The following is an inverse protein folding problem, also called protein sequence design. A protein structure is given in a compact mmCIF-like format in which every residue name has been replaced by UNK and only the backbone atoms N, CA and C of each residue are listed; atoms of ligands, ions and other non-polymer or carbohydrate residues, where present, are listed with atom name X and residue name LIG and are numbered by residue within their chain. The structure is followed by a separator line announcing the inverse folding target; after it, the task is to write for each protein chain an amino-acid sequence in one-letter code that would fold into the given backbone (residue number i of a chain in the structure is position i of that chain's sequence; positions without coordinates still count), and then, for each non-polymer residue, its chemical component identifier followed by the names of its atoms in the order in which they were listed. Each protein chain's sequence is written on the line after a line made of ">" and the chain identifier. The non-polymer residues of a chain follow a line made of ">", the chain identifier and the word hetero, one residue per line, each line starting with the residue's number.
data_IF_671659251300
#
_entry.id   IF_671659251300
#
_cell.length_a   1.000
_cell.length_b   1.000
_cell.length_c   1.000
_cell.angle_alpha   90.00
_cell.angle_beta   90.00
_cell.angle_gamma   90.00
#
_symmetry.space_group_name_H-M   'P 1'
#
loop_
_entity.id
_entity.type
_entity.pdbx_description
1 polymer ?
#
# COMPACT_ATOMS: atom_id res chain seq x y z
N UNK A 1 -14.56 19.32 -13.97
CA UNK A 1 -13.92 19.59 -12.53
C UNK A 1 -14.57 19.12 -11.59
N UNK A 2 -15.98 18.79 -11.56
CA UNK A 2 -16.97 18.34 -10.45
C UNK A 2 -16.70 16.59 -10.92
N UNK A 3 -16.22 15.94 -12.14
CA UNK A 3 -15.60 14.48 -12.46
C UNK A 3 -14.74 13.90 -11.66
N UNK A 4 -13.68 15.54 -11.60
CA UNK A 4 -12.57 14.72 -10.74
C UNK A 4 -12.23 14.71 -9.61
N UNK A 5 -13.36 15.15 -8.57
CA UNK A 5 -14.17 15.06 -7.23
C UNK A 5 -14.69 14.18 -7.14
N UNK A 6 -15.54 13.58 -7.15
CA UNK A 6 -16.26 12.23 -7.12
C UNK A 6 -15.50 10.76 -7.55
N UNK A 7 -14.06 11.43 -8.33
CA UNK A 7 -13.07 10.03 -8.65
C UNK A 7 -11.89 10.04 -7.27
N UNK A 8 -11.51 11.16 -6.38
CA UNK A 8 -10.81 11.02 -5.27
C UNK A 8 -11.48 10.19 -4.47
N UNK A 9 -13.03 10.13 -4.30
CA UNK A 9 -13.72 9.44 -3.81
C UNK A 9 -13.53 7.77 -3.88
N UNK A 10 -13.58 7.41 -4.84
CA UNK A 10 -13.32 6.03 -5.18
C UNK A 10 -12.13 5.70 -4.86
N UNK A 11 -10.82 6.17 -4.97
CA UNK A 11 -9.48 6.00 -4.37
C UNK A 11 -9.09 6.28 -2.97
N UNK A 12 -10.36 7.34 -2.35
CA UNK A 12 -10.24 6.83 -0.88
C UNK A 12 -10.63 5.68 -0.33
N UNK A 13 -11.65 5.08 -1.14
CA UNK A 13 -12.37 3.89 -0.87
C UNK A 13 -11.37 2.72 -1.02
N UNK A 14 -10.50 2.45 -1.61
CA UNK A 14 -9.78 1.55 -1.96
C UNK A 14 -8.85 1.34 -0.27
N UNK A 15 -8.50 2.75 -0.02
CA UNK A 15 -7.30 3.03 1.10
C UNK A 15 -8.00 2.73 2.27
N UNK A 16 -9.51 2.82 2.18
CA UNK A 16 -10.75 3.03 3.55
C UNK A 16 -11.45 1.51 4.08
N UNK A 17 -10.87 0.89 2.58
CA UNK A 17 -11.93 -0.69 2.44
C UNK A 17 -12.44 -1.31 3.58
N UNK A 18 -13.38 -1.32 4.38
CA UNK A 18 -13.65 -2.35 5.45
C UNK A 18 -14.02 -3.30 5.43
N UNK A 19 -12.65 -4.26 5.77
CA UNK A 19 -12.46 -5.70 5.65
C UNK A 19 -13.17 -6.59 6.69
N UNK A 20 -14.87 -6.88 6.32
CA UNK A 20 -15.14 -7.48 7.07
C UNK A 20 -14.80 -9.04 6.92
N UNK A 21 -13.84 -9.14 7.95
CA UNK A 21 -12.83 -11.07 7.86
C UNK A 21 -13.80 -11.89 8.93
N UNK A 22 -14.10 -13.00 7.88
CA UNK A 22 -14.53 -13.80 9.00
C UNK A 22 -13.07 -14.64 9.85
N UNK A 23 -13.03 -14.93 10.60
CA UNK A 23 -12.27 -15.46 11.35
C UNK A 23 -12.02 -16.39 11.08
N UNK A 24 -10.19 -16.54 10.81
CA UNK A 24 -9.87 -17.74 10.50
C UNK A 24 -7.87 -17.98 10.98
N UNK A 25 -8.35 -18.92 12.22
CA UNK A 25 -7.37 -19.15 12.93
C UNK A 25 -6.30 -19.11 12.40
N UNK A 26 -4.80 -19.06 12.46
CA UNK A 26 -3.83 -18.84 11.44
C UNK A 26 -2.21 -18.41 12.48
N UNK A 27 -2.31 -19.73 13.46
CA UNK A 27 -0.86 -19.86 13.78
C UNK A 27 -0.04 -20.13 12.00
N UNK A 28 0.63 -19.71 11.84
CA UNK A 28 2.09 -19.66 11.18
C UNK A 28 2.44 -18.62 10.80
N UNK A 29 3.69 -18.32 11.96
CA UNK A 29 4.97 -17.56 11.48
C UNK A 29 6.16 -18.15 12.26
N UNK A 30 6.58 -19.15 12.04
CA UNK A 30 7.67 -20.26 12.50
C UNK A 30 8.43 -19.79 11.51
N UNK A 31 9.78 -18.82 11.88
CA UNK A 31 10.38 -18.44 11.13
C UNK A 31 11.36 -18.54 12.64
N UNK A 32 12.08 -19.73 12.40
CA UNK A 32 13.77 -20.06 13.19
C UNK A 32 13.79 -19.94 14.55
N UNK A 33 13.13 -20.70 15.61
CA UNK A 33 13.50 -21.15 16.64
C UNK A 33 15.41 -21.41 16.43
N UNK A 34 15.94 -20.06 16.84
CA UNK A 34 16.90 -20.44 17.55
C UNK A 34 16.38 -19.24 18.87
N UNK A 35 16.76 -19.91 19.95
CA UNK A 35 15.67 -19.41 21.64
C UNK A 35 16.72 -18.28 21.77
N UNK A 36 16.81 -17.25 21.13
CA UNK A 36 17.66 -15.99 21.28
C UNK A 36 15.98 -15.40 21.17
N UNK A 37 15.90 -14.23 22.34
CA UNK A 37 14.41 -13.33 22.52
C UNK A 37 14.46 -12.96 21.09
N UNK A 38 13.38 -12.17 20.64
CA UNK A 38 13.08 -11.72 19.47
C UNK A 38 13.50 -10.19 20.09
N UNK A 39 13.98 -9.34 19.23
CA UNK A 39 14.47 -7.89 19.82
C UNK A 39 13.30 -7.16 20.08
N UNK A 40 12.89 -5.95 21.27
CA UNK A 40 11.95 -5.89 21.40
C UNK A 40 10.64 -4.82 20.21
N UNK A 41 11.73 -4.30 19.48
CA UNK A 41 10.97 -3.81 18.24
C UNK A 41 10.69 -4.67 17.16
N UNK A 42 10.75 -6.17 16.82
CA UNK A 42 10.45 -7.04 16.25
C UNK A 42 9.20 -7.60 16.70
N UNK A 43 9.53 -7.84 18.26
CA UNK A 43 7.59 -8.32 18.93
C UNK A 43 6.84 -7.20 18.15
N UNK A 44 7.45 -6.03 18.94
CA UNK A 44 6.46 -4.68 18.78
C UNK A 44 5.96 -4.37 16.88
N UNK A 45 6.62 -4.70 16.09
CA UNK A 45 6.35 -4.84 14.89
C UNK A 45 4.98 -5.77 14.51
N UNK A 46 5.80 -7.05 14.55
CA UNK A 46 4.74 -8.15 14.86
C UNK A 46 3.56 -7.96 15.91
N UNK A 47 3.28 -7.25 17.04
CA UNK A 47 2.24 -7.09 17.93
C UNK A 47 1.27 -5.87 17.10
N UNK A 48 1.87 -4.77 16.48
CA UNK A 48 1.24 -3.87 16.00
C UNK A 48 0.64 -4.16 14.55
N UNK A 49 0.96 -5.28 13.74
CA UNK A 49 0.65 -5.73 12.45
C UNK A 49 -0.68 -6.95 12.73
N UNK A 50 -0.61 -7.40 13.82
CA UNK A 50 -1.92 -7.68 14.41
C UNK A 50 -2.74 -7.20 14.54
N UNK A 51 -2.55 -6.04 15.59
CA UNK A 51 -3.58 -4.73 15.79
C UNK A 51 -4.09 -4.16 14.70
N UNK A 52 -3.16 -3.90 13.42
CA UNK A 52 -3.74 -3.27 12.34
C UNK A 52 -5.01 -4.32 11.85
N UNK A 53 -4.49 -5.56 11.56
CA UNK A 53 -5.36 -6.66 11.05
C UNK A 53 -6.76 -6.80 11.75
N UNK A 54 -7.07 -6.48 13.01
CA UNK A 54 -8.03 -6.84 13.83
C UNK A 54 -9.09 -5.13 13.94
N UNK A 55 -8.25 -4.02 13.08
CA UNK A 55 -8.96 -2.95 13.16
C UNK A 55 -8.35 -2.18 13.76
N UNK A 56 -8.06 -2.28 14.98
CA UNK A 56 -6.82 -1.86 15.74
C UNK A 56 -6.09 -0.49 15.71
N UNK A 57 -6.34 0.13 14.70
CA UNK A 57 -5.28 0.93 13.96
C UNK A 57 -5.13 1.81 14.93
N UNK A 58 -5.57 2.67 16.33
CA UNK A 58 -4.83 3.36 17.14
C UNK A 58 -3.80 2.83 17.94
N UNK A 59 -3.99 1.85 18.22
CA UNK A 59 -3.32 0.93 18.63
C UNK A 59 -2.46 0.35 18.10
N UNK A 60 -2.79 0.01 17.30
CA UNK A 60 -1.61 -0.35 16.49
C UNK A 60 -0.53 0.70 16.10
N UNK A 61 -1.24 1.74 15.48
CA UNK A 61 -0.12 3.16 15.40
C UNK A 61 0.66 3.14 16.78
N UNK A 62 0.38 3.12 18.41
CA UNK A 62 1.07 3.51 18.88
C UNK A 62 2.07 2.39 19.76
N UNK A 63 1.76 1.21 18.90
CA UNK A 63 3.16 0.13 19.32
C UNK A 63 3.55 0.09 18.05
N UNK A 64 3.83 0.52 17.07
CA UNK A 64 5.12 0.79 15.87
C UNK A 64 5.71 2.32 16.39
N UNK A 65 4.95 3.13 17.20
CA UNK A 65 5.98 4.34 17.77
C UNK A 65 7.11 3.75 18.82
N UNK A 66 6.45 2.47 19.23
CA UNK A 66 7.26 2.28 20.62
C UNK A 66 8.60 1.36 19.69
N UNK A 67 8.35 0.42 18.44
CA UNK A 67 9.42 0.42 17.99
C UNK A 67 10.90 1.52 17.58
N UNK A 68 10.07 3.10 17.40
CA UNK A 68 10.84 3.67 17.00
C UNK A 68 11.71 3.82 17.99
N UNK A 69 11.10 4.00 19.45
CA UNK A 69 11.71 4.15 20.41
C UNK A 69 12.93 3.13 21.32
N UNK A 70 12.65 2.13 20.35
CA UNK A 70 14.38 0.51 20.73
C UNK A 70 15.39 1.25 19.67
N UNK A 71 16.41 1.63 20.89
CA UNK A 71 17.29 1.63 20.53
C UNK A 71 18.41 0.51 19.64
N UNK A 72 17.69 -0.65 19.62
CA UNK A 72 18.36 -1.79 19.26
C UNK A 72 17.35 -1.65 17.43
N UNK A 73 17.10 -1.13 17.58
CA UNK A 73 15.68 -1.09 16.33
C UNK A 73 17.28 -1.38 15.03
N UNK A 74 16.85 -2.21 14.18
CA UNK A 74 17.66 -2.21 12.96
C UNK A 74 16.97 -1.33 11.53
N UNK A 75 17.50 -1.01 10.34
CA UNK A 75 17.24 -0.16 9.83
C UNK A 75 15.46 -0.98 9.03
N UNK A 76 15.58 -2.33 8.97
CA UNK A 76 14.54 -2.77 8.35
C UNK A 76 13.41 -3.02 9.36
N UNK A 77 13.77 -3.46 10.72
CA UNK A 77 12.31 -2.59 11.90
C UNK A 77 11.59 -1.27 11.77
N UNK A 78 12.86 -0.32 11.78
CA UNK A 78 12.43 0.87 11.39
C UNK A 78 11.65 1.59 10.22
N UNK A 79 12.36 0.35 8.93
CA UNK A 79 11.27 0.35 7.59
C UNK A 79 9.81 0.18 7.97
N UNK A 80 9.66 -1.15 8.41
CA UNK A 80 8.16 -1.58 8.64
C UNK A 80 7.25 -1.07 9.76
N UNK A 81 8.11 -0.45 11.03
CA UNK A 81 7.13 0.62 11.37
C UNK A 81 6.75 1.40 10.71
N UNK A 82 7.64 2.17 10.32
CA UNK A 82 7.32 3.52 9.56
C UNK A 82 5.85 3.11 8.36
N UNK A 83 6.01 1.81 7.74
CA UNK A 83 5.34 1.80 6.42
C UNK A 83 3.93 1.41 7.55
N UNK A 84 4.07 0.62 8.90
CA UNK A 84 3.04 0.72 9.51
C UNK A 84 2.32 1.95 10.12
N UNK A 85 3.04 2.64 10.58
CA UNK A 85 2.38 3.43 10.84
C UNK A 85 1.64 4.29 9.75
N UNK A 86 2.31 4.66 8.60
CA UNK A 86 1.62 5.11 8.02
C UNK A 86 0.33 4.58 7.39
N UNK A 87 -0.16 3.19 7.58
CA UNK A 87 -0.68 2.55 6.59
C UNK A 87 -2.46 2.63 8.16
N UNK A 88 -1.86 3.52 9.20
CA UNK A 88 -2.78 3.20 10.09
C UNK A 88 -3.31 4.19 10.45
N UNK A 89 -2.30 5.53 10.12
CA UNK A 89 -2.74 6.75 9.85
C UNK A 89 -3.60 6.82 8.50
N UNK A 90 -3.49 6.14 7.51
CA UNK A 90 -4.37 5.95 6.41
C UNK A 90 -5.95 5.33 6.63
N UNK A 91 -6.11 4.73 7.68
CA UNK A 91 -7.57 4.25 8.13
C UNK A 91 -7.98 4.57 8.85
N UNK A 92 -6.93 5.74 10.09
CA UNK A 92 -7.45 6.50 10.84
C UNK A 92 -8.68 7.91 10.08
N UNK A 93 -7.39 8.62 9.35
CA UNK A 93 -7.95 9.73 8.94
C UNK A 93 -7.61 10.03 7.46
N UNK A 94 -7.74 9.01 6.27
CA UNK A 94 -7.69 9.16 5.05
C UNK A 94 -6.10 9.22 4.37
N UNK A 95 -6.04 8.89 3.31
CA UNK A 95 -4.57 8.57 2.51
C UNK A 95 -3.57 9.21 2.45
N UNK A 96 -3.87 11.10 2.71
CA UNK A 96 -2.81 11.83 2.44
C UNK A 96 -1.87 11.80 4.14
N UNK A 97 -2.36 11.24 4.77
CA UNK A 97 -2.14 11.72 6.60
C UNK A 97 -0.70 10.46 6.39
N UNK A 98 -0.93 9.49 5.40
CA UNK A 98 0.54 8.71 5.52
C UNK A 98 1.38 8.66 4.80
N UNK A 99 1.83 9.63 4.16
CA UNK A 99 2.61 10.14 3.05
C UNK A 99 4.23 10.43 3.62
N UNK A 100 4.43 10.89 4.51
CA UNK A 100 5.83 11.33 5.82
C UNK A 100 5.92 9.79 6.36
N UNK A 101 4.97 9.14 6.98
CA UNK A 101 5.77 8.08 7.38
C UNK A 101 5.87 6.66 6.49
N UNK A 102 5.56 6.46 4.98
CA UNK A 102 5.62 6.08 3.77
C UNK A 102 7.21 6.23 3.36
N UNK A 103 7.35 7.67 3.45
CA UNK A 103 8.62 8.15 2.64
C UNK A 103 10.13 8.23 3.81
N UNK A 104 9.58 8.26 5.33
CA UNK A 104 10.34 7.56 6.47
C UNK A 104 10.55 5.97 6.05
N UNK A 105 9.95 5.33 5.73
CA UNK A 105 9.66 3.64 5.73
C UNK A 105 10.90 3.52 4.59
N UNK A 106 10.63 4.50 3.56
CA UNK A 106 11.63 4.27 2.48
C UNK A 106 12.94 4.31 2.06
N UNK A 107 13.22 6.10 3.06
CA UNK A 107 14.54 6.22 3.68
C UNK A 107 15.17 5.42 4.42
N UNK A 108 14.83 4.25 5.27
CA UNK A 108 15.16 3.67 5.95
C UNK A 108 15.34 2.07 5.50
N UNK A 109 14.35 1.49 4.50
CA UNK A 109 14.62 0.18 3.03
C UNK A 109 13.71 0.84 2.32
N UNK A 110 14.70 1.18 0.68
CA UNK A 110 13.58 1.76 -0.27
C UNK A 110 13.38 0.39 -0.66
N UNK A 111 13.15 -0.71 -0.74
CA UNK A 111 12.80 -1.96 -1.22
C UNK A 111 11.49 -2.43 -0.61
N UNK A 112 11.15 -1.21 0.53
CA UNK A 112 9.75 -2.08 1.04
C UNK A 112 8.66 -1.99 0.57
N UNK A 113 7.96 -3.02 0.68
CA UNK A 113 6.68 -2.85 -0.89
C UNK A 113 5.50 -2.40 -0.57
N UNK A 114 4.62 -2.76 0.70
CA UNK A 114 3.61 -1.65 1.25
C UNK A 114 3.79 -0.68 1.47
N UNK A 115 4.77 0.35 1.97
CA UNK A 115 5.23 1.55 1.85
C UNK A 115 5.07 2.15 0.51
N UNK A 116 5.95 1.61 -0.59
CA UNK A 116 5.77 2.00 -2.15
C UNK A 116 4.16 2.09 -2.37
N UNK A 117 3.65 0.74 -2.09
CA UNK A 117 1.85 0.97 -2.67
C UNK A 117 1.32 2.39 -1.97
N UNK A 118 1.57 2.20 -0.62
CA UNK A 118 0.94 3.37 0.49
C UNK A 118 1.34 4.32 -0.22
N UNK A 119 2.29 4.99 -0.70
CA UNK A 119 2.77 6.46 -0.56
C UNK A 119 2.20 6.48 -2.07
N UNK A 120 2.27 5.69 -3.26
CA UNK A 120 1.74 5.81 -4.18
C UNK A 120 0.53 5.76 -4.76
N UNK A 121 -0.77 5.35 -3.47
CA UNK A 121 -2.01 5.42 -3.43
C UNK A 121 -2.13 6.58 -2.79
N UNK A 122 -1.51 6.99 -1.40
CA UNK A 122 -1.72 8.29 -1.42
C UNK A 122 -1.31 9.83 -2.10
N UNK A 123 -0.02 9.33 -3.11
CA UNK A 123 0.16 10.34 -3.98
C UNK A 123 -0.48 10.60 -5.17
N UNK A 124 -1.38 9.71 -5.72
CA UNK A 124 -2.60 9.65 -6.79
C UNK A 124 -4.19 10.02 -6.21
N UNK A 125 -3.75 10.19 -5.10
CA UNK A 125 -5.15 10.95 -4.08
C UNK A 125 -5.07 12.40 -4.21
N UNK A 126 -3.92 12.71 -4.08
CA UNK A 126 -3.35 14.32 -4.44
C UNK A 126 -3.38 14.95 -5.32
N UNK A 127 -2.85 13.98 -6.18
CA UNK A 127 -3.26 14.36 -7.97
C UNK A 127 -2.71 15.42 -8.49
N UNK A 128 -1.64 16.25 -8.40
CA UNK A 128 -0.36 16.98 -8.57
C UNK A 128 0.18 16.22 -9.63
N UNK A 129 0.51 16.48 -10.70
CA UNK A 129 1.33 16.29 -11.82
C UNK A 129 2.72 15.47 -11.10
N UNK A 130 3.60 16.23 -10.56
CA UNK A 130 4.58 15.75 -9.77
C UNK A 130 4.58 15.03 -8.92
N UNK A 131 3.60 14.42 -7.97
CA UNK A 131 3.00 13.75 -7.36
C UNK A 131 2.04 12.43 -8.00
N UNK A 132 1.88 12.89 -9.15
CA UNK A 132 1.38 11.61 -10.08
C UNK A 132 2.74 10.65 -10.49
N UNK A 133 3.96 11.68 -10.71
CA UNK A 133 5.13 11.35 -11.69
C UNK A 133 6.31 10.18 -10.53
N UNK A 134 6.25 10.99 -9.11
CA UNK A 134 6.45 9.94 -8.31
C UNK A 134 5.91 9.11 -7.99
N UNK A 135 4.29 8.94 -8.15
CA UNK A 135 3.52 7.36 -7.94
C UNK A 135 4.31 6.41 -8.76
N UNK A 136 4.10 6.70 -10.06
CA UNK A 136 5.06 5.74 -10.89
C UNK A 136 5.79 5.21 -10.54
N UNK A 137 7.72 6.65 -10.32
CA UNK A 137 8.38 5.91 -9.92
C UNK A 137 8.17 4.94 -8.67
N UNK A 138 7.35 5.17 -8.03
CA UNK A 138 7.52 4.75 -6.57
C UNK A 138 7.09 3.17 -6.86
N UNK A 139 5.77 2.88 -7.39
CA UNK A 139 5.44 1.79 -7.87
C UNK A 139 6.21 0.47 -8.86
N UNK A 140 7.01 1.59 -9.60
CA UNK A 140 8.24 0.63 -10.29
C UNK A 140 9.48 -0.05 -9.24
N UNK A 141 9.21 1.16 -8.58
CA UNK A 141 10.70 0.66 -7.69
C UNK A 141 10.20 -0.70 -6.50
N UNK A 142 9.03 -1.30 -6.55
CA UNK A 142 9.18 -2.63 -5.99
C UNK A 142 9.61 -3.18 -6.95
N UNK A 143 9.89 -3.50 -8.35
CA UNK A 143 10.82 -4.39 -9.05
C UNK A 143 11.24 -3.43 -10.10
N UNK A 144 12.49 -2.59 -9.92
CA UNK A 144 13.05 -1.80 -10.55
C UNK A 144 13.40 -3.02 -11.88
N UNK A 145 13.77 -4.12 -12.14
CA UNK A 145 14.01 -4.46 -13.35
C UNK A 145 12.81 -4.61 -14.31
N UNK A 146 11.72 -5.27 -13.35
CA UNK A 146 10.17 -5.36 -14.56
C UNK A 146 9.13 -4.57 -13.81
N UNK A 147 8.95 -3.77 -14.50
CA UNK A 147 7.05 -2.82 -14.32
C UNK A 147 6.03 -3.96 -14.48
N UNK A 148 6.30 -5.00 -14.74
CA UNK A 148 5.34 -6.55 -14.11
C UNK A 148 5.96 -6.86 -12.93
N UNK A 149 5.62 -5.95 -11.74
CA UNK A 149 5.89 -6.66 -10.59
C UNK A 149 4.81 -7.14 -10.05
N UNK A 150 5.66 -7.92 -8.60
CA UNK A 150 4.51 -8.88 -7.66
C UNK A 150 4.30 -8.48 -6.82
N UNK A 151 3.38 -7.62 -5.95
CA UNK A 151 2.79 -7.43 -4.82
C UNK A 151 1.77 -8.44 -4.07
N UNK A 152 2.50 -8.62 -2.97
CA UNK A 152 2.00 -9.63 -1.65
C UNK A 152 1.47 -8.80 -0.45
N UNK A 153 0.04 -8.59 -0.40
CA UNK A 153 -0.44 -8.26 1.12
C UNK A 153 -0.65 -9.15 1.99
N UNK A 154 0.79 -8.76 2.82
CA UNK A 154 1.36 -9.27 3.87
C UNK A 154 0.38 -9.43 5.46
N UNK A 155 -0.16 -7.91 5.00
CA UNK A 155 -0.59 -7.35 6.12
C UNK A 155 -1.97 -7.05 6.12
N UNK A 156 -2.84 -7.71 5.30
CA UNK A 156 -4.18 -6.98 4.68
C UNK A 156 -4.39 -5.34 5.12
N UNK A 157 -3.92 -4.49 4.38
CA UNK A 157 -3.45 -3.64 3.97
C UNK A 157 -4.83 -3.13 3.17
N UNK A 158 -5.44 -3.97 2.42
CA UNK A 158 -6.78 -3.83 1.54
C UNK A 158 -6.27 -3.42 0.31
N UNK A 159 -5.03 -3.56 -0.27
CA UNK A 159 -4.69 -3.31 -1.67
C UNK A 159 -4.44 -4.77 -1.97
N UNK A 160 -4.40 -5.30 -3.31
CA UNK A 160 -3.98 -6.30 -3.89
C UNK A 160 -3.00 -6.47 -4.85
N UNK A 161 -2.45 -7.12 -6.03
CA UNK A 161 -1.26 -6.80 -6.44
C UNK A 161 -2.23 -6.19 -7.96
N UNK A 162 -3.37 -7.24 -7.89
CA UNK A 162 -4.14 -6.51 -9.33
C UNK A 162 -4.46 -5.46 -9.33
N UNK A 163 -4.66 -4.39 -7.90
CA UNK A 163 -5.13 -3.06 -7.84
C UNK A 163 -3.62 -2.30 -7.34
N UNK A 164 -2.27 -2.69 -7.25
CA UNK A 164 -1.52 -2.19 -7.37
C UNK A 164 -1.09 -1.83 -9.06
N UNK A 165 -1.45 -2.77 -10.20
CA UNK A 165 -1.04 -2.31 -11.12
C UNK A 165 -2.06 -1.13 -11.50
N UNK A 166 -3.22 -1.70 -11.06
CA UNK A 166 -4.36 -0.72 -11.68
C UNK A 166 -3.80 0.78 -11.16
N UNK A 167 -3.14 1.05 -9.87
CA UNK A 167 -2.55 2.42 -9.55
C UNK A 167 -1.58 2.65 -10.33
N UNK A 168 -0.54 1.68 -11.10
CA UNK A 168 0.30 2.12 -12.16
C UNK A 168 -0.56 2.68 -12.89
N UNK A 169 -1.18 1.79 -13.54
CA UNK A 169 -2.07 1.86 -15.30
C UNK A 169 -2.31 3.33 -15.25
N UNK A 170 -3.54 3.91 -13.88
CA UNK A 170 -3.88 5.17 -13.69
C UNK A 170 -3.02 6.25 -13.62
N UNK A 171 -1.69 6.01 -13.21
CA UNK A 171 -0.66 6.78 -12.67
C UNK A 171 -0.15 7.31 -14.32
N UNK A 172 0.58 6.07 -15.06
CA UNK A 172 0.63 6.26 -16.38
C UNK A 172 -0.36 6.91 -17.52
N UNK A 173 -1.51 7.22 -17.05
CA UNK A 173 -2.96 7.27 -17.79
C UNK A 173 -2.76 8.99 -17.68
N UNK A 174 -1.94 9.47 -16.43
CA UNK A 174 -2.77 11.02 -16.03
C UNK A 174 -1.28 11.68 -16.25
N UNK A 175 -0.43 10.97 -16.38
CA UNK A 175 1.11 11.39 -16.77
C UNK A 175 1.22 11.54 -18.50
N UNK A 176 0.29 10.88 -19.29
CA UNK A 176 -0.11 10.82 -20.67
C UNK A 176 0.15 9.84 -21.40
N UNK A 177 0.97 8.62 -20.98
CA UNK A 177 1.22 7.15 -20.87
C UNK A 177 0.25 6.25 -21.56
N UNK A 178 -0.49 6.72 -22.62
CA UNK A 178 -1.31 5.60 -22.46
C UNK A 178 -1.35 3.92 -22.93
N UNK A 179 0.08 4.02 -23.55
CA UNK A 179 0.56 2.57 -24.25
C UNK A 179 0.91 1.83 -22.86
N UNK A 180 1.81 2.27 -21.64
CA UNK A 180 2.12 2.10 -20.46
C UNK A 180 0.77 1.44 -19.73
N UNK A 181 -0.30 2.45 -19.51
CA UNK A 181 -1.23 2.42 -18.98
C UNK A 181 -2.29 1.29 -19.11
N UNK A 182 -2.48 1.17 -20.95
CA UNK A 182 -3.07 -0.22 -21.38
C UNK A 182 -2.35 -1.56 -20.91
N UNK A 183 -1.37 -1.30 -21.35
CA UNK A 183 -0.02 -3.19 -20.42
C UNK A 183 -0.93 -3.30 -18.59
N UNK A 184 -0.43 -1.68 -18.11
CA UNK A 184 -0.51 -2.07 -16.72
C UNK A 184 -1.93 -2.84 -16.40
N UNK A 185 -3.16 -2.23 -17.06
CA UNK A 185 -4.38 -2.39 -17.20
C UNK A 185 -5.02 -3.46 -17.12
N UNK A 186 -4.25 -4.23 -18.53
CA UNK A 186 -4.28 -5.58 -18.77
C UNK A 186 -3.57 -6.88 -17.59
N UNK A 187 -2.47 -6.20 -17.23
CA UNK A 187 -2.55 -7.08 -16.21
C UNK A 187 -2.99 -6.90 -14.86
N UNK A 188 -3.53 -6.07 -14.47
CA UNK A 188 -4.68 -5.89 -13.09
C UNK A 188 -5.47 -6.78 -13.75
N UNK A 189 -6.46 -7.09 -14.97
CA UNK A 189 -7.28 -7.46 -15.13
C UNK A 189 -7.34 -9.16 -15.40
N UNK A 190 -5.84 -9.37 -15.96
CA UNK A 190 -5.69 -10.87 -15.72
C UNK A 190 -5.35 -11.90 -14.20
N UNK A 191 -5.06 -11.05 -13.28
CA UNK A 191 -4.51 -11.02 -12.08
C UNK A 191 -6.40 -11.50 -11.51
N UNK A 192 -7.13 -10.30 -11.79
CA UNK A 192 -8.33 -10.03 -10.87
C UNK A 192 -9.88 -11.51 -11.09
N UNK A 193 -9.51 -12.09 -10.63
CA UNK A 193 -10.60 -13.59 -11.35
C UNK A 193 -12.21 -13.26 -11.24
N UNK A 194 -12.31 -11.96 -10.74
CA UNK A 194 -13.71 -11.65 -10.01
C UNK A 194 -13.91 -10.04 -11.31
N UNK A 195 -13.09 -9.95 -11.67
CA UNK A 195 -13.01 -8.36 -12.31
C UNK A 195 -14.33 -7.79 -12.65
N UNK A 196 -15.66 -8.20 -12.73
CA UNK A 196 -16.31 -6.52 -13.27
C UNK A 196 -16.96 -6.21 -11.83
N UNK A 197 -16.99 -5.30 -11.61
CA UNK A 197 -17.64 -4.58 -10.67
C UNK A 197 -16.52 -4.22 -9.36
N UNK A 198 -15.49 -4.71 -9.66
CA UNK A 198 -13.83 -4.33 -9.42
C UNK A 198 -13.54 -2.80 -9.34
N UNK A 199 -12.72 -2.45 -8.00
CA UNK A 199 -12.07 -1.22 -8.60
C UNK A 199 -11.02 -1.14 -10.06
N UNK A 200 -10.57 -2.33 -10.37
CA UNK A 200 -9.89 -2.49 -11.20
C UNK A 200 -10.52 -2.28 -12.81
N UNK A 201 -11.68 -2.91 -12.97
CA UNK A 201 -13.14 -2.64 -14.07
C UNK A 201 -13.23 -1.06 -14.08
N UNK A 202 -13.53 -0.68 -12.97
CA UNK A 202 -13.93 1.25 -13.34
C UNK A 202 -12.93 1.57 -13.09
N UNK A 203 -11.47 1.32 -12.75
CA UNK A 203 -10.34 1.70 -13.98
C UNK A 203 -10.65 1.74 -15.15
N UNK A 204 -10.65 -0.05 -15.31
CA UNK A 204 -10.56 0.28 -16.96
C UNK A 204 -11.38 0.88 -17.81
N UNK A 205 -12.37 0.97 -17.64
CA UNK A 205 -13.69 1.88 -17.91
C UNK A 205 -12.90 3.44 -18.27
N UNK A 206 -12.78 3.79 -17.03
CA UNK A 206 -11.67 5.60 -17.37
C UNK A 206 -10.99 5.49 -18.27
N UNK A 207 -10.04 4.57 -18.11
CA UNK A 207 -8.75 4.37 -19.28
C UNK A 207 -9.59 4.29 -21.00
N UNK A 208 -10.69 4.21 -21.06
CA UNK A 208 -11.91 3.64 -22.55
C UNK A 208 -12.24 4.95 -22.34
N UNK A 209 -12.95 5.63 -21.64
CA UNK A 209 -13.58 6.60 -21.74
C UNK A 209 -12.80 8.48 -21.94
N UNK A 210 -12.01 8.44 -21.76
CA UNK A 210 -11.43 9.93 -21.73
C UNK A 210 -10.15 9.94 -23.05
N UNK A 211 -10.56 10.07 -24.29
CA UNK A 211 -9.64 10.50 -25.22
C UNK A 211 -8.61 11.02 -25.09
#
# INVERSE_FOLDING_TARGET
>A
MLKLRIFTLILSLILMGCGAAPGGDSLDGANGDFGLPLSGATQNNNTSWSLFKDGSYSSSQQTFLQTLNTESASSAELADAHSGIGWSKVKLTGSASGIQSFRDALAKNSNQPEARVGLAGALISKGTKEEISEAVTVLEGIDPNNSNFTFFDRYNIGVSNAEAHALLAYAYFVKGDRTKANVQIKVASDLDAQFSGTTVDQIAEILQFIP
#
